data_IF_622910732345
#
_entry.id   IF_622910732345
#
_cell.length_a   1.000
_cell.length_b   1.000
_cell.length_c   1.000
_cell.angle_alpha   90.00
_cell.angle_beta   90.00
_cell.angle_gamma   90.00
#
_symmetry.space_group_name_H-M   'P 1'
#
loop_
_entity.id
_entity.type
_entity.pdbx_description
1 polymer ?
#
# COMPACT_ATOMS: atom_id res chain seq x y z
N UNK A 1 -6.71 -10.96 1.24
CA UNK A 1 -7.77 -11.25 1.18
C UNK A 1 -7.48 -10.88 -0.66
N UNK A 2 -8.12 -11.15 -1.76
CA UNK A 2 -8.51 -10.56 -2.84
C UNK A 2 -9.42 -9.42 -3.19
N UNK A 3 -10.40 -8.87 -1.99
CA UNK A 3 -11.07 -7.77 -2.13
C UNK A 3 -10.41 -6.53 -2.00
N UNK A 4 -9.08 -6.48 -2.30
CA UNK A 4 -8.83 -4.70 -2.26
C UNK A 4 -8.02 -4.50 -3.30
N UNK A 5 -7.97 -3.62 -3.66
CA UNK A 5 -7.00 -2.85 -4.77
C UNK A 5 -6.04 -2.12 -4.59
N UNK A 6 -4.89 -2.06 -4.59
CA UNK A 6 -3.30 -0.87 -4.65
C UNK A 6 -4.17 -0.48 -5.50
N UNK A 7 -3.55 1.17 -5.83
CA UNK A 7 -3.26 2.10 -6.13
C UNK A 7 -1.97 3.38 -5.73
N UNK A 8 -0.81 3.01 -6.36
CA UNK A 8 -0.34 4.23 -5.99
C UNK A 8 0.51 5.42 -6.98
N UNK A 9 1.06 6.24 -6.57
CA UNK A 9 1.47 7.48 -7.42
C UNK A 9 2.53 8.02 -7.09
N UNK A 10 3.67 7.92 -7.03
CA UNK A 10 5.06 8.59 -6.24
C UNK A 10 4.98 8.02 -5.28
N UNK A 11 4.93 8.91 -4.03
CA UNK A 11 5.16 8.37 -2.41
C UNK A 11 3.98 8.11 -2.00
N UNK A 12 3.06 8.37 -2.73
CA UNK A 12 1.64 8.32 -2.05
C UNK A 12 0.93 6.87 -2.27
N UNK A 13 -0.17 6.12 -1.58
CA UNK A 13 -0.61 5.04 -1.89
C UNK A 13 -2.04 5.29 -1.36
N UNK A 14 -3.33 4.45 -1.88
CA UNK A 14 -4.44 4.49 -1.84
C UNK A 14 -4.91 2.72 -1.56
N UNK A 15 -5.75 2.57 -0.41
CA UNK A 15 -6.10 0.87 -0.44
C UNK A 15 -7.60 1.76 -0.90
N UNK A 16 -8.04 0.68 -2.34
CA UNK A 16 -10.17 0.62 -1.72
C UNK A 16 -10.55 -0.60 -1.56
N UNK A 17 -11.58 -0.99 -1.42
CA UNK A 17 -12.13 -2.13 -2.05
C UNK A 17 -12.82 -2.45 -2.71
N UNK A 18 -13.24 -3.93 -3.32
CA UNK A 18 -13.72 -3.89 -4.68
C UNK A 18 -15.11 -3.14 -5.33
N UNK A 19 -15.41 -2.79 -3.84
CA UNK A 19 -16.91 -2.10 -4.68
C UNK A 19 -16.34 -0.63 -4.45
N UNK A 20 -15.10 -0.07 -4.65
CA UNK A 20 -14.44 1.19 -4.85
C UNK A 20 -14.62 2.29 -3.38
N UNK A 21 -14.82 1.48 -2.37
CA UNK A 21 -15.16 2.30 -1.45
C UNK A 21 -13.43 2.59 -0.67
N UNK A 22 -12.92 3.94 -0.29
CA UNK A 22 -11.68 4.40 -0.19
C UNK A 22 -11.26 3.95 1.38
N UNK A 23 -10.55 2.89 1.65
CA UNK A 23 -10.18 2.68 3.23
C UNK A 23 -9.29 3.15 4.14
N UNK A 24 -7.84 3.33 2.88
CA UNK A 24 -6.84 4.07 3.62
C UNK A 24 -5.90 5.01 2.96
N UNK A 25 -5.27 5.62 2.98
CA UNK A 25 -4.65 6.50 2.00
C UNK A 25 -3.08 6.89 3.08
N UNK A 26 -1.84 6.89 2.26
CA UNK A 26 -0.68 7.07 3.26
C UNK A 26 0.02 7.78 1.99
N UNK A 27 1.28 8.02 2.85
CA UNK A 27 2.49 8.25 1.97
C UNK A 27 3.73 7.74 2.51
N UNK A 28 4.56 7.43 2.08
CA UNK A 28 5.84 6.16 2.28
C UNK A 28 6.96 7.40 1.68
N UNK A 29 8.05 7.68 2.30
CA UNK A 29 9.50 8.33 2.43
C UNK A 29 10.05 8.12 0.77
N UNK A 30 10.00 7.26 -0.16
CA UNK A 30 10.50 7.03 -0.89
C UNK A 30 9.45 7.11 -2.23
N UNK A 31 9.80 7.08 -3.10
CA UNK A 31 9.12 6.95 -4.41
C UNK A 31 8.71 4.96 -4.72
N UNK A 32 7.58 5.09 -4.65
CA UNK A 32 7.11 3.50 -4.84
C UNK A 32 7.38 2.65 -6.00
N UNK A 33 8.26 1.76 -6.70
CA UNK A 33 8.25 0.91 -7.29
C UNK A 33 7.11 -0.10 -7.53
N UNK A 34 7.37 -0.98 -6.61
CA UNK A 34 5.78 -1.58 -5.76
C UNK A 34 5.45 -2.30 -4.76
N UNK A 35 4.26 -2.56 -4.36
CA UNK A 35 3.62 -2.93 -3.58
C UNK A 35 3.15 -4.45 -3.43
N UNK A 36 3.46 -5.44 -2.36
CA UNK A 36 3.08 -6.82 -2.17
C UNK A 36 2.08 -6.53 -1.25
N UNK A 37 1.40 -7.21 -1.07
CA UNK A 37 0.40 -7.91 0.43
C UNK A 37 1.66 -8.91 0.84
N UNK A 38 1.27 -8.43 2.29
CA UNK A 38 1.57 -9.87 3.40
C UNK A 38 0.45 -10.38 4.39
N UNK A 39 1.15 -11.32 4.94
CA UNK A 39 0.15 -12.40 5.70
C UNK A 39 -0.90 -11.17 6.89
N UNK A 40 0.27 -10.12 7.40
CA UNK A 40 -0.51 -9.34 8.19
C UNK A 40 -1.94 -8.50 7.69
N UNK A 41 -2.63 -8.53 8.42
CA UNK A 41 -3.88 -7.60 8.18
C UNK A 41 -3.12 -5.93 8.24
N UNK A 42 -3.64 -5.55 6.85
CA UNK A 42 -3.43 -4.32 6.17
C UNK A 42 -1.96 -3.84 6.52
N UNK A 43 -1.04 -4.95 6.39
CA UNK A 43 0.32 -4.83 6.28
C UNK A 43 1.23 -4.96 4.91
N UNK A 44 2.09 -4.21 4.13
CA UNK A 44 2.19 -4.57 3.04
C UNK A 44 3.75 -4.13 3.24
N UNK A 45 4.43 -5.02 1.63
CA UNK A 45 5.63 -4.43 1.25
C UNK A 45 5.78 -3.78 0.60
N UNK A 46 6.45 -2.37 0.94
CA UNK A 46 6.79 -1.27 0.23
C UNK A 46 7.78 -1.12 -0.57
N UNK A 47 8.14 -1.89 -1.79
CA UNK A 47 9.40 -1.27 -2.81
C UNK A 47 9.78 -0.37 -2.97
N UNK A 48 11.11 0.22 -2.99
CA UNK A 48 11.32 1.60 -3.80
C UNK A 48 12.74 1.19 -3.95
N UNK A 49 13.18 2.77 -4.96
CA UNK A 49 14.77 2.62 -4.78
C UNK A 49 16.04 2.10 -4.18
N UNK A 50 16.08 2.86 -2.72
CA UNK A 50 16.16 2.67 -1.74
C UNK A 50 16.22 1.23 -0.74
N UNK A 51 15.08 0.09 -1.31
CA UNK A 51 15.03 -1.30 -0.71
C UNK A 51 13.88 -1.26 -0.45
N UNK A 52 12.88 -2.10 0.56
CA UNK A 52 12.26 -2.18 0.85
C UNK A 52 12.41 -2.21 2.67
N UNK A 53 10.59 -1.97 2.98
CA UNK A 53 10.11 -1.64 3.93
C UNK A 53 8.37 -2.15 3.84
N UNK A 54 8.05 -2.54 5.71
CA UNK A 54 6.78 -3.36 5.90
C UNK A 54 6.11 -1.54 6.22
N UNK A 55 4.53 -2.07 5.32
CA UNK A 55 4.06 -0.70 6.12
C UNK A 55 2.91 -1.25 6.38
N UNK A 56 2.07 -0.29 7.46
CA UNK A 56 0.81 -1.06 7.72
C UNK A 56 0.01 0.58 7.78
N UNK A 57 -1.05 0.22 7.07
CA UNK A 57 -2.42 0.88 6.95
C UNK A 57 -3.29 1.18 7.86
N UNK A 58 -3.37 2.01 8.60
CA UNK A 58 -4.21 2.24 9.39
C UNK A 58 -4.89 3.71 9.15
N UNK A 59 -6.54 3.59 9.04
CA UNK A 59 -6.91 4.51 9.17
C UNK A 59 -6.80 5.75 10.32
#
# INVERSE_FOLDING_TARGET
SGSQVLMYDGKKCSVYTRNGIHKYQGEVDDVILEIFPTFGVNKYIVMSANGMEVVRFVK
#
